data_IF_851363442530
#
_entry.id   IF_851363442530
#
_cell.length_a   1.000
_cell.length_b   1.000
_cell.length_c   1.000
_cell.angle_alpha   90.00
_cell.angle_beta   90.00
_cell.angle_gamma   90.00
#
_symmetry.space_group_name_H-M   'P 1'
#
loop_
_entity.id
_entity.type
_entity.pdbx_description
1 polymer ?
#
# COMPACT_ATOMS: atom_id res chain seq x y z
N UNK A 1 2.59 -61.51 45.19
CA UNK A 1 2.38 -59.63 45.35
C UNK A 1 1.70 -59.43 44.08
N UNK A 2 0.45 -59.81 43.84
CA UNK A 2 -0.33 -59.21 42.49
C UNK A 2 -1.61 -58.49 42.41
N UNK A 3 -2.05 -58.81 43.72
CA UNK A 3 -3.46 -58.39 44.61
C UNK A 3 -3.39 -57.03 45.52
N UNK A 4 -1.93 -56.16 45.34
CA UNK A 4 -2.40 -54.91 46.29
C UNK A 4 -2.56 -53.59 45.29
N UNK A 5 -2.13 -54.04 44.10
CA UNK A 5 -1.93 -53.20 42.68
C UNK A 5 -3.67 -52.78 42.61
N UNK A 6 -4.22 -53.42 42.88
CA UNK A 6 -6.00 -53.31 42.37
C UNK A 6 -6.71 -52.87 43.30
N UNK A 7 -6.53 -52.78 44.27
CA UNK A 7 -7.28 -52.19 45.32
C UNK A 7 -6.87 -50.50 45.41
N UNK A 8 -5.41 -50.37 44.63
CA UNK A 8 -5.21 -48.72 44.97
C UNK A 8 -5.74 -48.10 43.70
N UNK A 9 -5.94 -48.78 42.62
CA UNK A 9 -6.38 -48.17 41.40
C UNK A 9 -7.80 -47.57 41.28
N UNK A 10 -8.78 -48.63 42.53
CA UNK A 10 -10.08 -48.27 42.88
C UNK A 10 -10.34 -47.30 44.01
N UNK A 11 -9.30 -47.10 44.93
CA UNK A 11 -8.96 -45.79 45.33
C UNK A 11 -9.44 -44.51 44.76
N UNK A 12 -8.33 -44.44 43.96
CA UNK A 12 -8.35 -43.32 42.38
C UNK A 12 -8.96 -43.04 42.06
N UNK A 13 -9.76 -43.79 41.60
CA UNK A 13 -11.08 -43.34 41.11
C UNK A 13 -12.31 -42.96 41.25
N UNK A 14 -12.68 -43.02 42.98
CA UNK A 14 -13.88 -43.11 43.61
C UNK A 14 -13.22 -40.98 44.31
N UNK A 15 -12.32 -40.49 44.31
CA UNK A 15 -11.53 -39.25 44.49
C UNK A 15 -11.93 -38.33 43.52
N UNK A 16 -12.12 -38.74 41.89
CA UNK A 16 -12.58 -38.02 40.65
C UNK A 16 -13.68 -37.41 40.55
N UNK A 17 -14.49 -37.84 41.03
CA UNK A 17 -15.90 -37.69 40.92
C UNK A 17 -16.52 -36.85 42.17
N UNK A 18 -15.60 -36.06 42.79
CA UNK A 18 -15.97 -34.85 43.81
C UNK A 18 -15.69 -33.37 43.42
N UNK A 19 -15.04 -33.30 42.41
CA UNK A 19 -14.36 -32.09 42.03
C UNK A 19 -15.54 -31.31 40.76
N UNK A 20 -16.88 -31.21 41.12
CA UNK A 20 -17.91 -30.84 39.74
C UNK A 20 -18.88 -30.21 40.67
N UNK A 21 -19.02 -30.30 41.89
CA UNK A 21 -20.16 -29.84 42.60
C UNK A 21 -20.46 -28.57 42.84
N UNK A 22 -21.12 -27.20 42.26
CA UNK A 22 -21.09 -25.90 42.72
C UNK A 22 -20.26 -24.87 42.55
N UNK A 23 -19.78 -24.87 41.34
CA UNK A 23 -20.20 -23.33 40.33
C UNK A 23 -21.41 -22.93 40.58
N UNK A 24 -22.39 -23.17 40.30
CA UNK A 24 -23.48 -22.87 39.96
C UNK A 24 -24.08 -22.24 41.29
N UNK A 25 -23.85 -22.96 42.40
CA UNK A 25 -24.48 -22.43 43.71
C UNK A 25 -23.59 -21.21 44.52
N UNK A 26 -22.21 -21.35 44.24
CA UNK A 26 -21.21 -19.64 44.43
C UNK A 26 -21.44 -19.16 44.24
N UNK A 27 -22.23 -18.63 43.05
CA UNK A 27 -22.19 -17.51 42.17
C UNK A 27 -23.30 -17.67 40.92
N UNK A 28 -24.37 -18.26 41.12
CA UNK A 28 -25.75 -18.29 40.73
C UNK A 28 -26.09 -17.40 39.94
N UNK A 29 -25.63 -16.14 39.63
CA UNK A 29 -26.44 -15.11 38.85
C UNK A 29 -25.85 -14.25 37.98
N UNK A 30 -24.39 -14.18 38.61
CA UNK A 30 -23.24 -13.28 37.96
C UNK A 30 -22.49 -13.97 36.75
N UNK A 31 -22.47 -15.24 35.97
CA UNK A 31 -22.19 -15.45 34.75
C UNK A 31 -23.47 -15.99 34.30
N UNK A 32 -24.81 -16.29 34.28
CA UNK A 32 -25.62 -16.46 33.75
C UNK A 32 -25.43 -15.86 32.22
N UNK A 33 -25.66 -14.37 32.26
CA UNK A 33 -25.80 -13.50 31.45
C UNK A 33 -24.51 -12.33 31.71
N UNK A 34 -23.18 -12.12 30.69
CA UNK A 34 -22.40 -11.67 30.47
C UNK A 34 -22.30 -10.71 29.46
N UNK A 35 -22.05 -9.55 29.62
CA UNK A 35 -22.34 -8.93 28.15
C UNK A 35 -20.58 -7.90 28.15
N UNK A 36 -20.17 -8.06 26.88
CA UNK A 36 -18.91 -7.30 26.60
C UNK A 36 -18.72 -6.62 25.44
N UNK A 37 -17.97 -6.00 25.20
CA UNK A 37 -17.28 -5.54 24.14
C UNK A 37 -16.30 -6.52 23.09
N UNK A 38 -16.74 -6.68 21.98
CA UNK A 38 -15.56 -7.53 21.26
C UNK A 38 -14.73 -6.63 21.35
N UNK A 39 -14.04 -5.72 20.78
CA UNK A 39 -12.92 -4.80 20.67
C UNK A 39 -13.00 -4.02 22.17
N UNK A 40 -12.25 -3.85 22.85
CA UNK A 40 -11.63 -2.67 24.15
C UNK A 40 -10.50 -2.14 23.86
N UNK A 41 -10.12 -1.55 25.05
CA UNK A 41 -9.08 -0.49 24.98
C UNK A 41 -8.83 0.24 23.60
N UNK A 42 -7.14 1.02 23.72
CA UNK A 42 -7.12 2.20 22.67
C UNK A 42 -7.03 1.47 21.27
N UNK A 43 -8.06 1.98 20.49
CA UNK A 43 -7.95 1.74 18.95
C UNK A 43 -7.60 3.00 18.12
N UNK A 44 -6.51 3.12 17.19
CA UNK A 44 -6.88 4.08 15.90
C UNK A 44 -8.14 4.15 15.32
N UNK A 45 -8.38 4.92 14.34
CA UNK A 45 -9.12 5.04 13.75
C UNK A 45 -9.29 6.46 12.62
N UNK A 46 -8.88 5.61 11.16
CA UNK A 46 -8.89 6.59 10.12
C UNK A 46 -9.95 7.43 9.93
N UNK A 47 -9.73 8.79 9.97
CA UNK A 47 -10.80 9.69 9.27
C UNK A 47 -10.27 10.28 8.36
N UNK A 48 -10.74 10.12 7.20
CA UNK A 48 -10.67 10.43 5.68
C UNK A 48 -11.42 11.85 5.35
N UNK A 49 -10.01 13.13 5.25
CA UNK A 49 -10.86 14.29 5.15
C UNK A 49 -12.20 14.38 3.69
N UNK A 50 -13.05 14.09 3.55
CA UNK A 50 -13.97 13.76 2.13
C UNK A 50 -15.32 14.28 2.47
N UNK A 51 -15.88 15.57 3.39
CA UNK A 51 -16.89 15.93 3.50
C UNK A 51 -17.68 14.74 4.00
N UNK A 52 -17.88 13.71 3.99
CA UNK A 52 -18.45 12.80 4.64
C UNK A 52 -17.96 12.08 5.48
N UNK A 53 -19.15 11.62 7.01
CA UNK A 53 -18.98 11.15 8.38
C UNK A 53 -18.30 9.82 8.22
N UNK A 54 -17.24 9.00 9.26
CA UNK A 54 -17.07 7.66 9.49
C UNK A 54 -17.88 6.81 9.69
N UNK A 55 -18.33 5.79 9.47
CA UNK A 55 -18.52 4.84 10.19
C UNK A 55 -17.63 4.19 10.66
N UNK A 56 -18.06 3.31 11.91
CA UNK A 56 -17.07 2.55 13.12
C UNK A 56 -18.21 1.59 13.54
N UNK A 57 -17.90 0.63 13.28
CA UNK A 57 -18.83 -0.42 14.26
C UNK A 57 -18.26 -1.06 15.38
N UNK A 58 -19.23 -0.98 16.59
CA UNK A 58 -18.69 -2.11 18.08
C UNK A 58 -19.68 -2.93 17.87
N UNK A 59 -19.45 -3.83 18.11
CA UNK A 59 -19.80 -5.16 18.44
C UNK A 59 -20.00 -5.43 20.39
N UNK A 60 -21.03 -5.62 20.97
CA UNK A 60 -21.35 -6.16 22.02
C UNK A 60 -22.09 -7.24 21.67
N UNK A 61 -21.42 -8.63 22.79
CA UNK A 61 -21.67 -9.94 22.95
C UNK A 61 -22.13 -9.92 24.21
N UNK A 62 -23.18 -11.01 23.84
CA UNK A 62 -24.04 -11.42 24.98
C UNK A 62 -23.48 -12.53 25.36
N UNK A 63 -22.97 -13.26 26.38
CA UNK A 63 -22.37 -14.86 26.86
C UNK A 63 -22.96 -15.00 28.34
N UNK A 64 -22.58 -16.52 28.53
CA UNK A 64 -22.51 -16.76 29.85
C UNK A 64 -23.08 -17.80 29.98
N UNK A 65 -23.51 -18.66 31.06
CA UNK A 65 -23.85 -20.50 30.96
C UNK A 65 -25.44 -20.18 30.69
N UNK A 66 -26.44 -18.95 30.94
CA UNK A 66 -27.34 -18.97 30.31
C UNK A 66 -28.14 -17.99 29.36
N UNK A 67 -27.26 -18.30 27.75
CA UNK A 67 -27.00 -17.35 27.12
C UNK A 67 -28.66 -16.74 26.07
N UNK A 68 -29.49 -18.06 26.73
CA UNK A 68 -30.87 -17.55 26.06
C UNK A 68 -31.55 -16.91 27.06
N UNK A 69 -31.24 -16.09 27.84
CA UNK A 69 -32.12 -15.01 28.59
C UNK A 69 -31.73 -13.93 28.18
N UNK A 70 -32.78 -13.37 28.41
CA UNK A 70 -32.70 -11.77 28.06
C UNK A 70 -31.80 -10.90 28.68
N UNK A 71 -31.34 -9.81 27.78
CA UNK A 71 -29.93 -9.08 28.73
C UNK A 71 -30.56 -7.58 28.27
N UNK A 72 -30.20 -6.55 29.04
CA UNK A 72 -29.98 -4.91 28.76
C UNK A 72 -28.83 -4.55 29.19
N UNK A 73 -28.26 -3.57 28.51
CA UNK A 73 -27.02 -2.45 28.30
C UNK A 73 -27.15 -1.47 27.97
N UNK A 74 -26.69 -0.34 28.48
CA UNK A 74 -26.04 1.21 27.78
C UNK A 74 -25.06 1.09 27.10
N UNK A 75 -24.36 1.86 26.03
CA UNK A 75 -23.63 1.99 25.23
C UNK A 75 -23.42 3.57 25.04
N UNK A 76 -22.32 4.17 25.17
CA UNK A 76 -22.19 5.33 25.05
C UNK A 76 -21.02 6.19 25.32
N UNK A 77 -20.89 7.86 25.21
CA UNK A 77 -19.48 8.08 25.81
C UNK A 77 -19.43 8.00 27.40
N UNK A 78 -18.23 7.75 27.13
CA UNK A 78 -17.72 7.56 28.84
C UNK A 78 -18.15 8.86 29.62
N UNK A 79 -18.65 8.68 30.83
CA UNK A 79 -19.15 10.11 32.03
C UNK A 79 -17.79 10.98 32.21
N UNK A 80 -18.30 12.12 32.54
CA UNK A 80 -16.31 12.59 32.80
C UNK A 80 -15.99 11.92 34.47
N UNK A 81 -16.54 11.80 35.19
CA UNK A 81 -15.82 10.77 36.64
C UNK A 81 -15.48 9.48 36.42
N UNK A 82 -15.82 8.58 35.25
CA UNK A 82 -15.36 7.54 34.79
C UNK A 82 -14.19 7.71 34.02
N UNK A 83 -14.40 8.82 32.81
CA UNK A 83 -13.06 9.73 32.45
C UNK A 83 -11.86 10.07 32.80
N UNK A 84 -11.92 10.73 34.05
CA UNK A 84 -11.49 11.59 34.30
C UNK A 84 -10.37 10.46 35.56
N UNK A 85 -11.08 9.40 35.54
CA UNK A 85 -10.62 8.30 36.79
C UNK A 85 -9.83 7.25 35.78
N UNK A 86 -9.87 7.09 34.39
CA UNK A 86 -9.24 6.46 33.46
C UNK A 86 -8.04 7.34 32.97
N UNK A 87 -8.12 8.60 32.96
CA UNK A 87 -6.83 9.13 31.85
C UNK A 87 -5.66 9.52 33.68
N UNK A 88 -6.37 9.44 34.42
CA UNK A 88 -5.25 10.05 36.11
C UNK A 88 -4.63 8.49 36.29
N UNK A 89 -5.42 7.24 36.33
CA UNK A 89 -4.35 6.26 36.80
C UNK A 89 -3.40 5.94 35.69
N UNK A 90 -3.76 6.16 34.18
CA UNK A 90 -2.57 5.78 33.55
C UNK A 90 -1.62 7.12 32.96
N UNK A 91 -1.89 8.31 33.79
CA UNK A 91 -0.90 9.28 33.25
C UNK A 91 -1.22 10.07 31.53
N UNK A 92 -2.59 9.83 31.25
CA UNK A 92 -2.60 10.36 30.05
C UNK A 92 -3.43 11.80 29.81
N UNK A 93 -3.09 12.34 28.70
CA UNK A 93 -3.37 13.80 28.27
C UNK A 93 -4.17 13.65 27.42
N UNK A 94 -5.48 13.22 27.25
CA UNK A 94 -6.66 13.02 26.93
C UNK A 94 -7.87 13.80 27.26
N UNK A 95 -8.35 14.54 25.93
CA UNK A 95 -9.41 15.19 25.57
C UNK A 95 -10.47 14.43 25.49
N UNK A 96 -11.77 14.53 25.60
CA UNK A 96 -13.05 13.54 25.37
C UNK A 96 -13.71 14.73 24.01
N UNK A 97 -13.75 14.14 23.30
CA UNK A 97 -14.36 14.49 21.59
C UNK A 97 -15.83 15.44 22.54
N UNK A 98 -16.34 16.62 22.12
CA UNK A 98 -17.54 16.96 22.19
C UNK A 98 -19.06 16.13 21.78
N UNK A 99 -20.14 16.31 21.72
CA UNK A 99 -21.08 15.78 21.39
C UNK A 99 -21.37 15.68 19.57
N UNK A 100 -20.79 16.80 19.37
CA UNK A 100 -21.11 17.05 18.07
C UNK A 100 -20.20 16.56 17.10
N UNK A 101 -19.37 16.02 17.67
CA UNK A 101 -18.33 15.33 17.14
C UNK A 101 -18.51 13.76 16.28
N UNK A 102 -19.93 13.14 17.07
CA UNK A 102 -20.23 12.15 17.20
C UNK A 102 -21.47 11.50 17.10
N UNK A 103 -22.13 10.57 16.79
CA UNK A 103 -23.19 9.36 16.76
C UNK A 103 -23.46 8.40 17.12
N UNK A 104 -24.28 7.79 17.98
CA UNK A 104 -24.74 6.17 17.91
C UNK A 104 -25.87 6.02 17.23
N UNK A 105 -26.29 5.19 16.87
CA UNK A 105 -27.67 4.81 15.92
C UNK A 105 -28.17 4.03 16.96
N UNK A 106 -27.75 3.18 18.18
CA UNK A 106 -28.79 3.13 18.97
C UNK A 106 -27.58 2.69 20.33
N UNK A 107 -27.97 3.83 22.14
CA UNK A 107 -27.64 3.54 22.87
C UNK A 107 -28.12 2.11 23.62
N UNK A 108 -29.08 2.14 23.59
CA UNK A 108 -29.77 1.15 24.50
C UNK A 108 -30.04 0.10 23.74
N UNK A 109 -29.40 -1.14 24.58
CA UNK A 109 -29.35 -2.31 24.38
C UNK A 109 -30.02 -3.71 24.47
N UNK A 110 -31.44 -3.84 24.32
CA UNK A 110 -32.00 -4.95 24.72
C UNK A 110 -32.23 -6.19 23.86
N UNK A 111 -31.94 -7.42 24.53
CA UNK A 111 -31.22 -8.17 23.67
C UNK A 111 -32.17 -9.47 23.99
N UNK A 112 -32.80 -10.00 23.13
CA UNK A 112 -33.68 -11.18 23.03
C UNK A 112 -33.25 -13.05 23.68
N UNK A 113 -33.77 -13.44 23.80
CA UNK A 113 -33.39 -15.28 23.87
C UNK A 113 -32.74 -15.61 22.49
N UNK A 114 -32.88 -15.34 21.65
CA UNK A 114 -31.89 -15.27 20.62
C UNK A 114 -30.95 -14.89 20.20
N UNK A 115 -30.91 -13.73 20.21
CA UNK A 115 -29.46 -12.43 19.79
C UNK A 115 -28.42 -12.99 21.03
N UNK A 116 -27.32 -13.14 20.68
CA UNK A 116 -25.82 -13.12 21.28
C UNK A 116 -24.95 -12.30 20.71
N UNK A 117 -25.36 -11.19 20.02
CA UNK A 117 -24.65 -9.98 19.42
C UNK A 117 -25.55 -8.72 19.25
N UNK A 118 -25.04 -7.25 19.10
CA UNK A 118 -25.58 -6.02 18.43
C UNK A 118 -24.69 -5.96 17.91
N UNK A 119 -24.65 -5.23 16.46
CA UNK A 119 -23.85 -4.18 16.08
C UNK A 119 -24.71 -2.66 15.82
N UNK A 120 -23.67 -1.82 16.60
CA UNK A 120 -23.28 -0.41 17.02
C UNK A 120 -23.04 0.41 15.44
N UNK A 121 -23.53 1.04 15.00
CA UNK A 121 -22.71 1.82 14.19
C UNK A 121 -22.84 3.37 14.68
N UNK A 122 -21.52 3.75 14.75
CA UNK A 122 -21.23 4.75 15.47
C UNK A 122 -20.66 5.75 14.20
N UNK A 123 -21.30 7.31 13.87
CA UNK A 123 -20.84 7.81 13.20
C UNK A 123 -19.52 8.70 13.88
N UNK A 124 -18.35 8.85 13.39
CA UNK A 124 -17.22 9.94 13.14
C UNK A 124 -17.58 11.26 12.31
N UNK A 125 -17.80 12.35 12.47
CA UNK A 125 -17.79 13.72 12.14
C UNK A 125 -16.67 14.30 12.13
N UNK A 126 -16.15 14.05 10.37
CA UNK A 126 -14.48 14.00 10.48
C UNK A 126 -13.94 15.09 10.79
N UNK A 127 -15.05 16.42 10.19
CA UNK A 127 -14.66 17.87 9.99
C UNK A 127 -14.98 18.50 11.32
N UNK A 128 -15.88 18.02 12.33
CA UNK A 128 -16.20 18.97 13.42
C UNK A 128 -14.78 18.07 14.74
N UNK A 129 -14.18 17.03 14.21
CA UNK A 129 -13.12 16.81 15.27
C UNK A 129 -12.08 17.15 14.48
N UNK A 130 -11.50 17.53 13.46
CA UNK A 130 -10.76 18.06 13.10
C UNK A 130 -10.91 20.03 13.44
N UNK A 131 -11.68 20.40 13.51
CA UNK A 131 -11.80 22.07 14.10
C UNK A 131 -11.56 21.80 15.64
N UNK A 132 -12.49 20.74 16.06
CA UNK A 132 -11.85 20.42 17.88
C UNK A 132 -10.56 19.95 17.83
N UNK A 133 -9.95 18.98 17.24
CA UNK A 133 -8.40 18.88 17.04
C UNK A 133 -7.16 20.43 17.42
N UNK A 134 -8.03 21.52 16.28
CA UNK A 134 -7.24 22.62 16.55
C UNK A 134 -7.66 23.33 17.52
N UNK A 135 -8.38 23.08 18.75
CA UNK A 135 -8.67 24.00 20.02
C UNK A 135 -7.54 23.36 20.87
N UNK A 136 -7.05 21.83 20.99
CA UNK A 136 -6.24 21.13 21.68
C UNK A 136 -4.88 22.29 22.37
N UNK A 137 -4.06 21.96 23.52
CA UNK A 137 -3.00 22.41 23.67
C UNK A 137 -2.13 21.21 23.36
N UNK A 138 -0.76 21.70 23.25
CA UNK A 138 0.04 20.91 22.50
C UNK A 138 0.63 19.86 23.65
N UNK A 139 0.63 18.26 23.32
CA UNK A 139 0.68 17.32 23.88
C UNK A 139 -0.27 16.45 23.95
N UNK A 140 -1.96 17.62 23.86
CA UNK A 140 -3.16 16.69 24.43
C UNK A 140 -3.90 15.90 22.58
N UNK A 141 -4.28 14.70 23.49
CA UNK A 141 -5.02 13.82 22.31
C UNK A 141 -6.40 13.86 22.34
N UNK A 142 -6.77 14.15 21.17
CA UNK A 142 -8.54 13.97 21.01
C UNK A 142 -8.79 12.45 21.04
N UNK A 143 -9.71 12.26 22.23
CA UNK A 143 -10.22 10.34 21.81
C UNK A 143 -11.69 10.83 22.06
N UNK A 144 -12.53 9.60 21.91
CA UNK A 144 -13.57 9.16 22.03
C UNK A 144 -13.49 8.21 23.16
N UNK A 145 -14.12 8.45 24.49
CA UNK A 145 -14.14 7.38 25.44
C UNK A 145 -15.67 6.47 25.44
N UNK A 146 -15.73 5.35 25.20
CA UNK A 146 -16.98 4.34 25.10
C UNK A 146 -16.73 3.28 26.43
N UNK A 147 -17.98 3.54 27.30
CA UNK A 147 -18.18 2.90 28.01
C UNK A 147 -19.07 1.58 27.62
N UNK A 148 -19.30 0.65 27.84
CA UNK A 148 -20.78 -0.28 28.06
C UNK A 148 -20.98 -0.88 29.24
N UNK A 149 -22.38 -0.54 30.21
CA UNK A 149 -22.89 -0.43 31.02
C UNK A 149 -24.37 -1.13 31.48
N UNK A 150 -24.18 -1.42 32.30
CA UNK A 150 -26.03 -2.13 33.01
C UNK A 150 -26.40 -2.04 34.31
N UNK A 151 -27.13 -1.98 34.49
CA UNK A 151 -27.98 -1.73 36.02
C UNK A 151 -28.57 -2.95 36.63
N UNK A 152 -28.71 -3.69 35.55
CA UNK A 152 -29.47 -5.72 35.02
C UNK A 152 -28.89 -6.76 35.31
N UNK A 153 -27.40 -6.51 34.31
CA UNK A 153 -26.80 -8.00 33.66
C UNK A 153 -25.05 -7.33 34.10
N UNK A 154 -24.86 -8.70 34.32
CA UNK A 154 -23.30 -8.61 34.64
C UNK A 154 -22.48 -8.12 33.25
N UNK A 155 -21.76 -7.13 33.49
CA UNK A 155 -20.90 -6.39 32.61
C UNK A 155 -19.14 -7.45 32.66
N UNK A 156 -17.93 -7.60 31.68
CA UNK A 156 -16.82 -8.28 31.94
C UNK A 156 -15.94 -6.76 32.10
N UNK A 157 -15.61 -6.69 33.48
CA UNK A 157 -15.05 -5.44 34.03
C UNK A 157 -14.07 -5.03 32.85
N UNK A 158 -13.05 -5.65 32.38
CA UNK A 158 -11.93 -5.62 31.54
C UNK A 158 -12.47 -6.06 30.00
N UNK A 159 -13.22 -5.94 29.74
CA UNK A 159 -14.31 -5.58 28.45
C UNK A 159 -15.12 -4.82 28.36
N UNK A 160 -15.20 -3.63 29.11
CA UNK A 160 -16.14 -2.61 29.16
C UNK A 160 -16.07 -1.24 28.93
N UNK A 161 -14.70 -1.20 28.15
CA UNK A 161 -13.93 0.28 27.90
C UNK A 161 -13.45 0.19 26.57
N UNK A 162 -13.95 0.78 25.45
CA UNK A 162 -13.53 1.03 24.09
C UNK A 162 -12.96 2.81 24.04
N UNK A 163 -11.54 2.77 23.46
CA UNK A 163 -11.15 4.52 23.47
C UNK A 163 -10.66 4.57 21.87
N UNK A 164 -11.38 5.45 21.38
CA UNK A 164 -11.26 5.53 20.10
C UNK A 164 -10.34 7.13 19.70
N UNK A 165 -8.89 6.59 19.10
CA UNK A 165 -8.41 7.53 18.65
C UNK A 165 -8.14 7.98 16.90
N UNK A 166 -8.53 9.16 16.88
CA UNK A 166 -8.56 9.70 15.72
C UNK A 166 -7.36 10.07 14.91
N UNK A 167 -7.67 9.80 13.61
CA UNK A 167 -6.31 10.07 12.57
C UNK A 167 -6.49 10.23 11.31
N UNK A 168 -6.40 11.53 11.34
CA UNK A 168 -7.25 12.93 10.31
C UNK A 168 -6.29 12.41 9.05
N UNK A 169 -6.73 12.09 8.06
CA UNK A 169 -6.07 11.91 6.83
C UNK A 169 -6.28 12.05 5.75
N UNK A 170 -5.53 13.72 5.20
CA UNK A 170 -6.35 14.12 3.71
C UNK A 170 -5.68 12.72 2.50
N UNK A 171 -6.49 12.44 1.89
CA UNK A 171 -6.29 11.49 0.94
C UNK A 171 -5.44 12.35 -0.07
N UNK A 172 -4.58 12.00 -0.81
CA UNK A 172 -3.59 12.39 -1.80
C UNK A 172 -3.55 11.66 -3.23
N UNK A 173 -3.73 12.69 -4.09
CA UNK A 173 -3.53 11.80 -5.43
C UNK A 173 -2.12 12.19 -6.15
N UNK A 174 -1.24 11.15 -6.55
CA UNK A 174 -0.77 10.94 -7.40
C UNK A 174 -0.01 10.33 -8.34
N UNK A 175 1.13 10.08 -9.02
CA UNK A 175 1.60 8.88 -9.81
C UNK A 175 2.21 7.83 -9.10
N UNK A 176 2.04 6.41 -9.29
CA UNK A 176 2.07 5.80 -7.73
C UNK A 176 3.19 4.93 -8.46
N UNK A 177 4.11 4.99 -9.82
CA UNK A 177 5.10 4.48 -10.55
C UNK A 177 6.48 5.73 -10.04
N UNK A 178 6.30 6.56 -9.27
CA UNK A 178 7.40 7.28 -8.72
C UNK A 178 7.17 8.29 -7.52
N UNK A 179 8.15 8.15 -6.55
CA UNK A 179 7.54 9.06 -5.49
C UNK A 179 8.29 10.14 -6.45
N UNK A 180 9.44 10.41 -7.05
CA UNK A 180 9.61 11.86 -7.56
C UNK A 180 8.90 12.73 -8.59
N UNK A 181 7.79 11.95 -8.72
CA UNK A 181 6.96 12.48 -10.12
C UNK A 181 7.62 12.05 -11.14
N UNK A 182 9.02 11.75 -11.35
CA UNK A 182 9.15 10.96 -13.03
C UNK A 182 9.12 9.84 -12.91
N UNK A 183 8.26 9.89 -14.19
CA UNK A 183 8.54 8.17 -14.67
C UNK A 183 9.32 8.57 -16.27
N UNK A 184 9.83 7.16 -16.33
CA UNK A 184 10.41 6.66 -17.56
C UNK A 184 9.71 5.61 -18.48
N UNK A 185 9.88 5.56 -19.68
CA UNK A 185 9.09 4.74 -20.23
C UNK A 185 9.57 4.78 -21.83
N UNK A 186 9.90 3.28 -22.01
CA UNK A 186 10.10 3.41 -23.28
C UNK A 186 9.36 2.77 -24.03
N UNK A 187 9.54 3.18 -25.73
CA UNK A 187 8.45 3.01 -26.69
C UNK A 187 9.68 2.81 -28.39
N UNK A 188 8.50 1.90 -29.14
CA UNK A 188 9.32 1.95 -30.64
C UNK A 188 9.29 3.42 -31.02
N UNK A 189 10.31 3.62 -31.98
CA UNK A 189 10.94 5.15 -32.79
C UNK A 189 9.60 5.69 -33.10
N UNK A 190 8.49 5.07 -33.30
CA UNK A 190 7.15 4.93 -34.26
C UNK A 190 6.53 6.03 -33.27
N UNK A 191 6.86 5.60 -31.77
CA UNK A 191 5.48 6.34 -30.69
C UNK A 191 4.44 5.10 -30.49
N UNK A 192 4.04 5.35 -29.71
CA UNK A 192 2.49 4.88 -29.40
C UNK A 192 2.11 5.72 -28.04
N UNK A 193 1.05 4.55 -27.64
CA UNK A 193 0.05 5.18 -26.28
C UNK A 193 0.93 4.68 -24.69
N UNK A 194 1.37 5.41 -23.96
CA UNK A 194 1.63 5.05 -22.35
C UNK A 194 0.58 5.53 -21.58
N UNK A 195 0.51 4.67 -20.68
CA UNK A 195 -0.24 4.59 -19.80
C UNK A 195 0.80 4.98 -18.35
N UNK A 196 0.48 5.88 -17.60
CA UNK A 196 0.92 6.25 -15.77
C UNK A 196 -0.19 6.27 -14.94
N UNK A 197 0.32 5.74 -14.35
CA UNK A 197 -0.56 5.27 -13.25
C UNK A 197 -0.86 5.90 -11.69
N UNK A 198 -2.07 6.29 -12.19
CA UNK A 198 -2.46 7.16 -10.57
C UNK A 198 -2.82 6.66 -9.57
N UNK A 199 -3.07 7.17 -8.19
CA UNK A 199 -3.66 6.65 -7.25
C UNK A 199 -3.48 7.14 -6.22
N UNK A 200 -4.22 6.84 -5.09
CA UNK A 200 -4.59 8.07 -3.92
C UNK A 200 -3.16 6.88 -2.69
N UNK A 201 -2.19 8.03 -2.17
CA UNK A 201 -1.54 6.89 -1.23
C UNK A 201 -2.18 6.40 0.06
N UNK A 202 -3.39 6.19 -0.28
CA UNK A 202 -4.25 5.23 0.52
C UNK A 202 -5.20 4.72 -0.07
N UNK A 203 -5.76 3.34 0.20
CA UNK A 203 -6.59 2.49 -0.55
C UNK A 203 -7.81 3.21 -1.05
N UNK A 204 -7.98 3.05 -2.01
CA UNK A 204 -9.39 3.65 -2.80
C UNK A 204 -10.60 3.52 -2.42
N UNK A 205 -11.20 3.80 -1.88
CA UNK A 205 -13.13 3.79 -1.24
C UNK A 205 -13.97 4.21 -1.72
N UNK A 206 -13.87 5.14 -2.72
CA UNK A 206 -14.27 6.48 -3.55
C UNK A 206 -14.74 6.47 -4.85
N UNK A 207 -15.84 6.76 -5.24
CA UNK A 207 -15.73 6.91 -6.79
C UNK A 207 -15.84 8.34 -6.61
N UNK A 208 -14.83 8.95 -7.84
CA UNK A 208 -14.40 10.37 -7.89
C UNK A 208 -13.73 10.51 -9.74
N UNK A 209 -13.41 11.83 -10.27
CA UNK A 209 -12.78 11.67 -11.06
C UNK A 209 -11.49 13.21 -11.05
N UNK A 210 -10.35 12.92 -11.64
CA UNK A 210 -9.83 14.27 -12.10
C UNK A 210 -9.14 14.14 -13.16
N UNK A 211 -9.16 16.04 -13.28
CA UNK A 211 -9.05 16.50 -14.94
C UNK A 211 -7.43 16.82 -15.21
N UNK A 212 -6.76 16.14 -16.31
CA UNK A 212 -5.58 16.32 -16.41
C UNK A 212 -5.45 17.20 -17.60
N UNK A 213 -4.27 18.22 -17.55
CA UNK A 213 -3.81 18.61 -18.70
C UNK A 213 -1.90 18.22 -19.51
N UNK A 214 -1.62 18.80 -20.45
CA UNK A 214 -0.32 18.47 -20.96
C UNK A 214 -0.09 19.75 -20.48
N UNK A 215 1.28 20.18 -19.37
CA UNK A 215 2.17 21.38 -18.96
C UNK A 215 3.08 21.28 -20.38
N UNK A 216 2.55 22.44 -20.76
CA UNK A 216 3.53 23.14 -22.15
C UNK A 216 4.91 23.59 -21.36
N UNK A 217 5.12 24.29 -20.49
CA UNK A 217 6.01 24.74 -19.81
C UNK A 217 7.22 23.79 -19.48
N UNK A 218 7.20 22.41 -19.31
CA UNK A 218 8.01 20.96 -19.04
C UNK A 218 7.85 20.35 -19.83
N UNK A 219 7.17 20.51 -21.51
CA UNK A 219 6.74 19.29 -22.26
C UNK A 219 7.89 19.76 -23.55
N UNK A 220 8.98 18.36 -24.13
CA UNK A 220 9.84 18.96 -24.98
C UNK A 220 9.33 18.29 -25.77
N UNK A 221 8.47 17.15 -26.23
CA UNK A 221 8.15 16.17 -26.86
C UNK A 221 7.18 16.62 -27.88
N UNK A 222 7.45 17.42 -28.98
CA UNK A 222 6.09 17.84 -29.56
C UNK A 222 5.09 16.94 -30.11
N UNK A 223 3.88 17.91 -29.99
CA UNK A 223 2.81 16.65 -30.63
C UNK A 223 2.50 15.55 -29.76
N UNK A 224 2.49 15.38 -28.37
CA UNK A 224 2.50 14.97 -27.90
C UNK A 224 0.93 14.93 -26.86
N UNK A 225 -0.30 13.96 -26.68
CA UNK A 225 -1.71 14.14 -26.24
C UNK A 225 -1.80 13.31 -25.72
N UNK A 226 -2.94 13.92 -24.64
CA UNK A 226 -3.70 13.22 -23.62
C UNK A 226 -4.94 12.19 -24.85
N UNK A 227 -5.07 11.05 -24.39
CA UNK A 227 -6.21 10.02 -24.79
C UNK A 227 -7.32 10.54 -24.09
N UNK A 228 -7.40 11.11 -23.31
CA UNK A 228 -8.72 12.18 -22.31
C UNK A 228 -8.10 12.64 -20.78
N UNK A 229 -8.93 13.98 -21.01
CA UNK A 229 -8.30 15.19 -20.08
C UNK A 229 -9.26 14.74 -18.48
N UNK A 230 -10.04 13.49 -18.62
CA UNK A 230 -10.91 12.86 -17.43
C UNK A 230 -10.72 11.69 -16.77
N UNK A 231 -10.64 11.57 -15.76
CA UNK A 231 -9.84 10.08 -15.47
C UNK A 231 -11.07 10.03 -14.67
N UNK A 232 -11.54 9.01 -14.30
CA UNK A 232 -12.45 8.32 -13.45
C UNK A 232 -11.50 6.85 -12.41
N UNK A 233 -12.03 7.04 -11.31
CA UNK A 233 -11.35 6.26 -10.00
C UNK A 233 -12.77 5.71 -9.70
N UNK A 234 -12.86 4.75 -8.91
CA UNK A 234 -13.08 3.55 -8.70
C UNK A 234 -13.07 2.64 -7.35
N UNK A 235 -13.65 2.53 -5.79
CA UNK A 235 -13.29 1.79 -5.43
C UNK A 235 -12.53 0.46 -5.72
N UNK A 236 -11.40 0.58 -5.04
CA UNK A 236 -10.14 -0.89 -4.62
C UNK A 236 -9.54 -0.43 -6.19
N UNK A 237 -9.64 0.18 -7.11
CA UNK A 237 -9.13 0.58 -8.57
C UNK A 237 -8.01 1.51 -8.49
N UNK A 238 -6.73 1.09 -9.24
CA UNK A 238 -5.87 2.26 -9.62
C UNK A 238 -6.67 3.05 -11.03
N UNK A 239 -6.03 4.01 -11.45
CA UNK A 239 -6.69 4.52 -12.91
C UNK A 239 -5.29 5.06 -13.31
N UNK A 240 -5.43 5.28 -14.81
CA UNK A 240 -4.09 5.94 -15.44
C UNK A 240 -4.47 6.85 -16.64
N UNK A 241 -3.11 8.11 -16.67
CA UNK A 241 -3.48 8.84 -18.03
C UNK A 241 -2.84 8.31 -18.66
N UNK A 242 -3.13 8.40 -19.99
CA UNK A 242 -3.30 7.73 -21.13
C UNK A 242 -2.32 8.72 -21.98
N UNK A 243 -0.77 8.87 -22.58
CA UNK A 243 -0.93 9.65 -23.41
C UNK A 243 -0.27 9.47 -24.78
N UNK A 244 -0.60 9.34 -26.11
CA UNK A 244 -0.23 9.26 -27.21
C UNK A 244 1.34 10.19 -27.32
N UNK A 245 1.97 9.36 -27.59
CA UNK A 245 3.66 10.06 -28.19
C UNK A 245 3.48 9.74 -29.55
N UNK A 246 4.02 10.75 -30.60
CA UNK A 246 3.82 10.57 -31.77
C UNK A 246 5.64 10.12 -31.96
N UNK A 247 5.42 10.03 -33.53
CA UNK A 247 7.28 9.00 -33.73
C UNK A 247 8.35 10.65 -33.52
N UNK A 248 8.79 9.28 -32.21
CA UNK A 248 10.01 10.39 -31.98
C UNK A 248 10.82 11.07 -33.37
N UNK A 249 11.58 12.22 -33.43
CA UNK A 249 11.99 12.75 -34.02
C UNK A 249 14.14 12.98 -33.54
N UNK A 250 13.87 12.76 -31.88
CA UNK A 250 15.10 12.63 -30.78
C UNK A 250 14.96 11.31 -30.34
N UNK A 251 16.29 10.71 -29.67
CA UNK A 251 15.83 9.74 -28.70
C UNK A 251 14.73 9.23 -27.67
N UNK A 252 14.48 10.83 -26.97
CA UNK A 252 13.39 10.99 -26.31
C UNK A 252 13.48 12.32 -26.23
N UNK A 253 12.27 12.34 -24.83
CA UNK A 253 11.65 13.80 -24.56
C UNK A 253 10.80 13.89 -23.53
N UNK A 254 10.09 14.52 -23.41
CA UNK A 254 9.42 14.77 -21.78
C UNK A 254 7.98 15.10 -22.12
N UNK A 255 7.18 15.09 -21.10
CA UNK A 255 5.64 15.45 -21.57
C UNK A 255 5.71 15.60 -19.82
N UNK A 256 5.28 16.70 -19.89
CA UNK A 256 4.91 17.17 -18.39
C UNK A 256 3.20 17.24 -18.24
N UNK A 257 2.85 16.57 -17.12
CA UNK A 257 1.01 16.45 -16.77
C UNK A 257 0.79 16.51 -15.77
N UNK A 258 -0.45 17.71 -15.56
CA UNK A 258 -0.36 18.20 -14.22
C UNK A 258 -1.90 17.80 -13.99
N UNK A 259 -2.33 17.72 -12.64
CA UNK A 259 -3.34 17.85 -11.92
C UNK A 259 -3.85 18.64 -12.25
N UNK A 260 -5.60 19.67 -12.76
CA UNK A 260 -5.90 20.39 -12.64
C UNK A 260 -6.89 20.57 -11.46
N UNK A 261 -7.89 19.44 -11.50
CA UNK A 261 -9.24 19.69 -10.35
C UNK A 261 -9.64 18.23 -9.90
N UNK A 262 -9.76 17.52 -8.75
CA UNK A 262 -10.76 16.61 -8.31
C UNK A 262 -12.19 17.09 -8.53
N UNK A 263 -12.97 16.24 -8.97
CA UNK A 263 -14.54 16.37 -8.69
C UNK A 263 -14.69 14.86 -8.15
N UNK A 264 -15.96 15.28 -7.67
CA UNK A 264 -16.94 14.47 -6.91
C UNK A 264 -16.43 13.82 -5.46
N UNK A 265 -15.22 14.66 -4.80
CA UNK A 265 -14.88 14.47 -3.73
C UNK A 265 -14.06 15.55 -3.23
N UNK A 266 -14.49 16.37 -1.88
CA UNK A 266 -14.40 17.60 -1.01
C UNK A 266 -12.77 17.03 -0.63
N UNK A 267 -11.93 17.55 -0.05
CA UNK A 267 -10.77 17.75 0.69
C UNK A 267 -9.84 16.51 0.35
N UNK A 268 -10.00 16.11 -0.90
CA UNK A 268 -8.83 15.49 -1.49
C UNK A 268 -7.72 16.49 -2.08
N UNK A 269 -6.18 16.25 -1.84
CA UNK A 269 -5.30 16.83 -2.54
C UNK A 269 -4.80 16.09 -3.44
N UNK A 270 -3.52 16.96 -3.75
CA UNK A 270 -2.88 17.02 -5.32
C UNK A 270 -1.65 17.80 -5.49
N UNK A 271 -0.74 17.35 -6.52
CA UNK A 271 0.38 18.17 -6.04
C UNK A 271 0.04 18.88 -7.60
N UNK A 272 0.31 20.56 -7.41
CA UNK A 272 0.53 21.29 -8.39
C UNK A 272 1.60 21.53 -9.61
N UNK A 273 2.31 20.77 -8.87
CA UNK A 273 3.33 21.01 -9.84
C UNK A 273 3.34 19.59 -10.48
N UNK A 274 3.62 19.63 -12.00
CA UNK A 274 3.45 18.62 -13.08
C UNK A 274 4.37 17.96 -12.69
N UNK A 275 3.87 16.32 -12.85
CA UNK A 275 4.62 15.13 -12.91
C UNK A 275 5.32 15.35 -14.18
N UNK A 276 6.33 14.07 -14.42
CA UNK A 276 7.25 14.04 -15.86
C UNK A 276 7.28 12.65 -16.05
N UNK A 277 6.81 12.16 -17.41
CA UNK A 277 6.64 11.32 -18.33
C UNK A 277 8.08 11.86 -19.50
N UNK A 278 9.33 11.12 -19.26
CA UNK A 278 10.67 10.27 -19.76
C UNK A 278 10.40 9.72 -20.99
N UNK A 279 9.26 9.89 -22.07
CA UNK A 279 9.33 9.20 -23.24
C UNK A 279 10.64 8.89 -23.68
N UNK A 280 11.40 7.81 -24.24
CA UNK A 280 12.63 7.23 -24.94
C UNK A 280 12.15 6.38 -25.72
N UNK A 281 12.96 6.00 -26.69
CA UNK A 281 13.03 5.07 -27.52
C UNK A 281 13.58 3.57 -26.82
N UNK A 282 13.08 2.57 -27.50
CA UNK A 282 13.04 1.85 -26.73
C UNK A 282 14.34 1.18 -26.77
N UNK A 283 14.76 0.59 -25.85
CA UNK A 283 16.38 0.02 -25.92
C UNK A 283 16.31 -1.64 -26.27
N UNK A 284 16.86 -2.15 -26.72
CA UNK A 284 17.29 -3.43 -26.71
C UNK A 284 18.13 -4.15 -25.87
N UNK A 285 17.47 -5.43 -24.95
CA UNK A 285 18.43 -5.46 -24.31
C UNK A 285 19.11 -6.88 -25.24
N UNK A 286 20.35 -6.59 -25.24
CA UNK A 286 20.84 -7.57 -26.42
C UNK A 286 21.31 -8.53 -25.21
N UNK A 287 21.26 -10.00 -25.98
CA UNK A 287 21.11 -11.39 -25.26
C UNK A 287 22.66 -12.13 -25.99
N UNK A 288 23.23 -12.77 -25.37
CA UNK A 288 24.59 -13.19 -26.16
C UNK A 288 24.17 -14.04 -27.31
N UNK A 289 23.31 -14.81 -27.71
CA UNK A 289 23.25 -15.40 -29.01
C UNK A 289 22.65 -14.13 -29.98
N UNK A 290 22.65 -13.07 -29.40
CA UNK A 290 22.28 -11.88 -30.93
C UNK A 290 24.15 -11.33 -30.88
N UNK A 291 25.07 -12.07 -30.37
CA UNK A 291 26.51 -11.50 -30.51
C UNK A 291 27.61 -12.53 -31.07
N UNK A 292 28.50 -11.86 -31.86
CA UNK A 292 29.78 -13.07 -32.66
C UNK A 292 30.35 -12.08 -33.21
N UNK A 293 31.44 -13.07 -32.56
CA UNK A 293 32.80 -12.50 -33.37
C UNK A 293 33.95 -13.26 -34.18
N UNK A 294 34.42 -12.93 -35.01
CA UNK A 294 35.77 -13.45 -35.46
C UNK A 294 36.92 -13.99 -34.79
N UNK A 295 36.70 -13.27 -33.80
CA UNK A 295 38.38 -13.04 -33.01
C UNK A 295 37.79 -13.18 -31.27
N UNK A 296 37.80 -14.60 -30.59
CA UNK A 296 37.23 -14.73 -29.33
C UNK A 296 38.42 -15.55 -28.71
N UNK A 297 38.85 -15.11 -27.84
CA UNK A 297 40.20 -15.64 -27.39
C UNK A 297 39.82 -16.67 -26.28
N UNK A 298 40.16 -18.26 -26.74
CA UNK A 298 39.90 -19.43 -26.27
C UNK A 298 40.09 -19.48 -24.59
N UNK A 299 40.60 -18.75 -23.77
CA UNK A 299 41.52 -18.83 -22.97
C UNK A 299 40.15 -17.85 -22.15
N UNK A 300 40.10 -17.25 -22.38
CA UNK A 300 39.73 -15.77 -21.54
C UNK A 300 38.69 -14.50 -22.30
N UNK A 301 37.81 -13.93 -21.50
CA UNK A 301 36.90 -12.67 -22.14
C UNK A 301 36.18 -13.03 -22.89
N UNK A 302 34.96 -14.21 -22.47
CA UNK A 302 33.80 -14.36 -23.88
C UNK A 302 32.68 -13.51 -23.89
N UNK A 303 32.22 -13.23 -25.27
CA UNK A 303 31.33 -12.37 -25.89
C UNK A 303 30.18 -12.13 -24.80
N UNK A 304 29.66 -13.35 -23.86
CA UNK A 304 28.58 -12.73 -22.73
C UNK A 304 29.29 -11.42 -21.95
N UNK A 305 30.51 -11.89 -21.50
CA UNK A 305 30.99 -10.77 -20.31
C UNK A 305 30.43 -9.33 -20.90
N UNK A 306 30.05 -9.04 -22.29
CA UNK A 306 29.59 -7.57 -22.80
C UNK A 306 28.77 -6.92 -22.31
N UNK A 307 27.51 -8.31 -21.48
CA UNK A 307 26.01 -7.96 -21.58
C UNK A 307 25.78 -7.92 -19.82
N UNK A 308 26.81 -8.99 -18.76
CA UNK A 308 26.47 -8.95 -17.39
C UNK A 308 26.69 -8.29 -16.75
N UNK A 309 26.98 -6.35 -17.29
CA UNK A 309 26.83 -5.66 -16.35
C UNK A 309 27.99 -5.39 -15.28
N UNK A 310 28.97 -6.07 -15.36
CA UNK A 310 30.21 -6.61 -14.59
C UNK A 310 31.44 -5.45 -15.13
N UNK A 311 31.31 -4.86 -14.60
CA UNK A 311 32.92 -4.30 -14.95
C UNK A 311 34.04 -4.33 -15.01
N UNK A 312 33.99 -5.21 -13.65
CA UNK A 312 35.15 -6.54 -13.64
C UNK A 312 35.29 -7.69 -15.08
N UNK A 313 34.14 -7.57 -15.27
CA UNK A 313 34.31 -8.78 -16.67
C UNK A 313 35.07 -7.94 -17.53
N UNK A 314 34.87 -9.15 -18.87
CA UNK A 314 35.79 -8.18 -20.02
C UNK A 314 34.82 -9.37 -21.42
N UNK A 315 34.96 -8.88 -22.58
CA UNK A 315 35.36 -9.21 -23.91
C UNK A 315 36.99 -9.31 -24.22
N UNK A 316 37.69 -10.46 -24.81
CA UNK A 316 39.28 -9.99 -25.09
C UNK A 316 38.95 -11.13 -26.54
N UNK A 317 39.37 -9.96 -27.35
CA UNK A 317 39.60 -10.51 -28.89
C UNK A 317 41.11 -11.39 -29.14
N UNK A 318 40.76 -11.98 -29.63
CA UNK A 318 41.92 -13.12 -30.16
C UNK A 318 43.48 -12.46 -29.66
N UNK A 319 44.27 -13.39 -29.06
CA UNK A 319 45.56 -12.80 -29.20
C UNK A 319 46.55 -13.64 -29.15
N UNK A 320 45.85 -15.20 -28.57
CA UNK A 320 46.81 -16.45 -28.73
C UNK A 320 46.87 -16.80 -30.31
N UNK A 321 45.84 -16.87 -30.39
CA UNK A 321 45.63 -17.81 -32.05
C UNK A 321 45.35 -16.03 -32.81
N UNK A 322 46.10 -16.46 -34.38
CA UNK A 322 46.19 -15.47 -35.65
C UNK A 322 44.95 -15.29 -36.08
N UNK A 323 44.49 -14.51 -36.43
CA UNK A 323 43.25 -14.32 -36.92
C UNK A 323 43.41 -13.41 -38.49
N UNK A 324 43.07 -13.66 -39.67
CA UNK A 324 44.06 -13.21 -40.79
C UNK A 324 43.13 -11.82 -40.99
N UNK A 325 42.30 -11.47 -40.44
CA UNK A 325 40.71 -10.47 -41.46
C UNK A 325 41.02 -9.65 -39.63
N UNK A 326 40.44 -8.05 -39.78
CA UNK A 326 40.16 -7.44 -38.42
C UNK A 326 39.57 -8.27 -37.95
N UNK A 327 39.81 -8.02 -36.49
CA UNK A 327 38.54 -8.69 -35.30
C UNK A 327 37.24 -7.59 -35.49
N UNK A 328 36.32 -8.10 -34.96
CA UNK A 328 35.07 -7.43 -35.02
C UNK A 328 34.16 -7.91 -34.23
N UNK A 329 33.02 -7.06 -33.72
CA UNK A 329 31.98 -7.78 -32.93
C UNK A 329 30.72 -7.48 -33.50
N UNK A 330 30.15 -8.43 -33.81
CA UNK A 330 28.82 -8.09 -34.53
C UNK A 330 27.72 -8.67 -33.77
N UNK A 331 26.58 -7.25 -34.04
CA UNK A 331 25.48 -7.56 -33.09
C UNK A 331 24.39 -7.69 -34.14
N UNK A 332 23.60 -8.60 -33.62
CA UNK A 332 21.84 -8.91 -34.84
C UNK A 332 20.85 -8.66 -33.77
N UNK A 333 20.29 -7.61 -34.54
CA UNK A 333 18.96 -6.84 -33.76
C UNK A 333 17.94 -7.42 -34.14
N UNK A 334 17.00 -7.80 -33.43
CA UNK A 334 15.55 -9.25 -33.68
C UNK A 334 14.98 -8.32 -34.87
N UNK A 335 14.89 -6.99 -34.88
CA UNK A 335 14.10 -6.16 -36.00
C UNK A 335 15.26 -5.08 -36.32
N UNK A 336 14.52 -4.77 -37.98
CA UNK A 336 15.38 -3.38 -38.31
C UNK A 336 14.87 -2.12 -38.18
N UNK A 337 16.01 -1.82 -37.42
CA UNK A 337 16.18 0.16 -36.74
C UNK A 337 16.62 0.89 -37.71
N UNK A 338 16.13 2.04 -37.88
CA UNK A 338 16.81 3.42 -38.69
C UNK A 338 17.98 3.90 -37.77
N UNK A 339 17.13 4.09 -36.37
CA UNK A 339 18.16 4.64 -35.60
C UNK A 339 18.83 3.80 -34.25
N UNK A 340 20.11 3.74 -33.57
CA UNK A 340 20.27 3.21 -32.58
C UNK A 340 21.25 4.36 -31.94
N UNK A 341 21.41 3.67 -30.81
CA UNK A 341 22.28 4.22 -29.73
C UNK A 341 23.25 2.88 -29.51
N UNK A 342 24.72 3.56 -29.58
CA UNK A 342 25.55 2.66 -29.35
C UNK A 342 26.17 3.14 -27.93
N UNK A 343 26.94 2.91 -26.80
CA UNK A 343 27.03 2.41 -25.76
C UNK A 343 28.43 1.36 -25.38
N UNK A 344 29.48 2.25 -25.39
CA UNK A 344 30.38 0.97 -25.04
C UNK A 344 31.37 1.74 -23.69
N UNK A 345 31.52 0.50 -22.54
CA UNK A 345 32.39 1.10 -21.52
C UNK A 345 33.96 0.13 -21.76
N UNK A 346 35.06 0.73 -21.23
CA UNK A 346 36.39 0.23 -21.46
C UNK A 346 36.37 -0.95 -20.25
N UNK A 347 37.17 -1.61 -20.53
CA UNK A 347 37.78 -2.42 -18.76
C UNK A 347 37.93 -1.37 -18.30
N UNK A 348 37.90 -1.73 -16.83
CA UNK A 348 38.51 -0.94 -15.38
C UNK A 348 40.44 -1.21 -15.33
N UNK A 349 40.73 -0.22 -15.45
CA UNK A 349 42.33 -0.38 -15.10
C UNK A 349 43.45 -1.18 -16.22
N UNK A 350 43.00 -1.30 -17.33
CA UNK A 350 44.21 -1.50 -18.17
C UNK A 350 43.94 -0.83 -19.15
N UNK A 351 45.46 -0.14 -18.99
CA UNK A 351 45.79 0.70 -20.14
C UNK A 351 45.71 0.67 -21.35
N UNK A 352 46.34 -0.97 -21.81
CA UNK A 352 46.89 -2.03 -22.86
C UNK A 352 45.88 -2.27 -23.48
N UNK A 353 44.32 -2.17 -23.10
CA UNK A 353 43.00 -2.81 -23.63
C UNK A 353 41.94 -1.80 -23.78
N UNK A 354 42.47 -0.27 -23.66
CA UNK A 354 41.33 0.78 -24.12
C UNK A 354 41.20 0.45 -25.94
N UNK A 355 40.00 0.40 -26.53
CA UNK A 355 39.70 0.84 -27.69
C UNK A 355 40.33 2.39 -28.05
N UNK A 356 40.89 2.49 -28.58
CA UNK A 356 41.06 3.90 -29.14
C UNK A 356 40.29 4.44 -30.54
N UNK A 357 39.88 3.55 -31.62
CA UNK A 357 39.12 4.18 -32.26
C UNK A 357 38.31 2.42 -32.58
N UNK A 358 37.56 3.03 -33.90
CA UNK A 358 36.79 1.29 -34.39
C UNK A 358 35.63 1.69 -35.41
N UNK A 359 35.62 1.02 -36.70
CA UNK A 359 34.58 1.71 -38.00
C UNK A 359 33.44 1.02 -37.26
N UNK A 360 32.04 1.66 -37.56
CA UNK A 360 30.73 0.94 -37.14
C UNK A 360 30.29 0.73 -38.35
N UNK A 361 29.68 -0.51 -38.59
CA UNK A 361 29.24 -1.02 -40.25
C UNK A 361 27.78 -1.16 -39.40
N UNK A 362 26.93 -1.12 -40.70
CA UNK A 362 25.58 -1.36 -40.40
C UNK A 362 24.90 -1.46 -41.39
N UNK A 363 23.98 -2.75 -42.07
CA UNK A 363 23.51 -3.21 -43.07
C UNK A 363 21.97 -4.07 -42.68
N UNK A 364 21.38 -4.73 -43.62
CA UNK A 364 20.28 -5.44 -43.04
C UNK A 364 20.71 -7.03 -43.68
N UNK A 365 22.06 -7.30 -43.90
CA UNK A 365 22.30 -8.71 -43.53
C UNK A 365 24.37 -8.71 -43.51
N UNK A 366 25.18 -9.22 -43.06
CA UNK A 366 26.16 -9.51 -42.57
C UNK A 366 26.99 -9.13 -43.98
N UNK A 367 26.30 -9.62 -45.34
CA UNK A 367 27.10 -10.14 -46.40
C UNK A 367 26.91 -8.02 -47.37
N UNK A 368 26.75 -7.25 -46.48
CA UNK A 368 25.79 -6.11 -47.09
C UNK A 368 26.02 -4.43 -45.94
N UNK A 369 26.60 -4.58 -45.52
CA UNK A 369 27.12 -3.77 -44.53
C UNK A 369 27.90 -2.44 -44.96
N UNK A 370 27.61 -1.57 -44.30
CA UNK A 370 28.30 0.27 -44.95
C UNK A 370 29.14 0.79 -43.90
N UNK A 371 30.15 2.08 -43.65
CA UNK A 371 30.33 2.42 -42.89
C UNK A 371 29.72 3.44 -42.62
#
# INVERSE_FOLDING_TARGET
MKHISIALCLCGMILMNTSCDNYDDTYPQEYEKILSLQTTGEQAVDLYKTGEATNYSITVIKSGSQPTLTASAHIGAMDAVNFEKYISERGLDYVAMPANCYSFNMEELDYSSTETYKIINLQLNTNEIEIFEQTLEEGQTCVLPIMLTSTSDSILADKNTLVLKPEIITPSLSVTESSSGTVTKYLPQSGGTIALDLGLQVENQWNFTCKVAIDETTTTLEGATLVSDIISFEPGNTSSVQVNIPKFTKTSGNVGIKILEINGKDGFEFDTNPFILVASVEKYSLTADMLSSNAIEPSEGSLANLLDGDIGTYFHSAWSVSIADKHYVQVKLPVSTKTFRFTYTNRSNNGNAALAWFNLYTGTNENNLQL
#
